data_IF_363606347177
#
_entry.id   IF_363606347177
#
_cell.length_a   1.000
_cell.length_b   1.000
_cell.length_c   1.000
_cell.angle_alpha   90.00
_cell.angle_beta   90.00
_cell.angle_gamma   90.00
#
_symmetry.space_group_name_H-M   'P 1'
#
loop_
_entity.id
_entity.type
_entity.pdbx_description
1 polymer ?
#
# COMPACT_ATOMS: atom_id res chain seq x y z
N UNK A 1 -8.38 8.60 -15.22
CA UNK A 1 -7.99 8.66 -14.67
C UNK A 1 -7.71 9.12 -13.21
N UNK A 2 -7.29 10.86 -13.30
CA UNK A 2 -7.87 11.44 -11.73
C UNK A 2 -9.03 11.03 -11.00
N UNK A 3 -9.82 11.06 -11.60
CA UNK A 3 -11.15 10.97 -10.39
C UNK A 3 -11.34 9.49 -9.94
N UNK A 4 -10.85 8.34 -10.49
CA UNK A 4 -10.19 7.01 -9.89
C UNK A 4 -9.33 7.04 -8.98
N UNK A 5 -8.67 7.97 -9.38
CA UNK A 5 -7.12 8.00 -8.42
C UNK A 5 -8.20 9.02 -6.65
N UNK A 6 -8.45 9.53 -7.43
CA UNK A 6 -9.46 10.12 -6.04
C UNK A 6 -10.38 9.62 -4.95
N UNK A 7 -11.08 8.86 -5.77
CA UNK A 7 -11.78 7.72 -5.55
C UNK A 7 -11.11 6.89 -3.82
N UNK A 8 -10.27 6.01 -4.72
CA UNK A 8 -9.68 5.36 -4.28
C UNK A 8 -8.49 5.42 -3.28
N UNK A 9 -7.90 6.98 -3.50
CA UNK A 9 -7.00 7.46 -2.25
C UNK A 9 -8.05 7.72 -1.24
N UNK A 10 -8.99 8.63 -1.50
CA UNK A 10 -10.32 9.10 -0.42
C UNK A 10 -11.05 8.34 0.42
N UNK A 11 -10.64 6.74 0.25
CA UNK A 11 -10.57 5.92 1.42
C UNK A 11 -9.98 6.15 3.20
N UNK A 12 -9.09 7.74 2.78
CA UNK A 12 -8.72 8.11 4.18
C UNK A 12 -9.70 9.12 4.56
N UNK A 13 -10.84 9.60 4.02
CA UNK A 13 -11.79 10.52 4.89
C UNK A 13 -12.71 9.51 5.85
N UNK A 14 -12.55 9.48 6.82
CA UNK A 14 -13.54 8.72 7.75
C UNK A 14 -15.56 9.01 7.34
N UNK A 15 -15.74 10.57 6.89
CA UNK A 15 -17.28 10.46 6.93
C UNK A 15 -17.32 10.15 5.70
N UNK A 16 -16.31 10.05 4.62
CA UNK A 16 -16.98 9.47 3.31
C UNK A 16 -17.17 8.09 3.41
N UNK A 17 -16.26 7.53 4.30
CA UNK A 17 -16.55 5.37 4.30
C UNK A 17 -17.93 5.56 5.24
N UNK A 18 -18.22 6.84 6.33
CA UNK A 18 -19.25 6.32 7.36
C UNK A 18 -20.35 6.21 6.01
N UNK A 19 -20.80 7.28 5.79
CA UNK A 19 -21.63 7.77 4.56
C UNK A 19 -22.06 6.54 4.05
N UNK A 20 -21.05 6.33 3.22
CA UNK A 20 -20.85 5.24 2.18
C UNK A 20 -21.24 3.92 2.88
N UNK A 21 -20.91 3.55 4.19
CA UNK A 21 -21.52 2.36 5.01
C UNK A 21 -22.84 2.41 4.86
N UNK A 22 -23.61 3.76 5.28
CA UNK A 22 -24.73 4.29 5.80
C UNK A 22 -25.64 3.83 4.64
N UNK A 23 -25.10 4.49 3.53
CA UNK A 23 -25.92 4.12 2.09
C UNK A 23 -26.05 2.73 1.32
N UNK A 24 -24.78 1.81 2.05
CA UNK A 24 -25.25 0.35 1.79
C UNK A 24 -26.00 -0.15 2.66
N UNK A 25 -26.18 0.16 3.69
CA UNK A 25 -27.69 -0.78 4.82
C UNK A 25 -26.99 -0.86 5.92
N UNK A 26 -25.84 -0.51 6.18
CA UNK A 26 -25.16 -1.19 7.26
C UNK A 26 -25.61 -0.23 8.52
N UNK A 27 -25.57 -0.80 9.83
CA UNK A 27 -25.94 -0.08 10.42
C UNK A 27 -24.69 0.33 12.22
N UNK A 28 -24.87 0.35 12.66
CA UNK A 28 -23.72 1.39 14.09
C UNK A 28 -22.16 1.17 13.28
N UNK A 29 -21.97 2.00 12.33
CA UNK A 29 -20.93 2.06 11.70
C UNK A 29 -20.24 3.39 12.61
N UNK A 30 -18.89 2.71 12.76
CA UNK A 30 -17.70 3.02 13.46
C UNK A 30 -16.43 3.14 12.52
N UNK A 31 -15.88 4.10 12.01
CA UNK A 31 -14.58 4.56 11.42
C UNK A 31 -13.60 4.77 12.54
N UNK A 32 -12.53 4.16 12.17
CA UNK A 32 -11.15 4.38 13.05
C UNK A 32 -9.80 4.92 12.05
N UNK A 33 -9.03 5.41 12.55
CA UNK A 33 -7.63 5.04 12.13
C UNK A 33 -6.59 4.54 13.14
N UNK A 34 -6.12 3.68 12.44
CA UNK A 34 -5.02 2.68 12.93
C UNK A 34 -3.90 3.17 12.80
N UNK A 35 -2.89 3.37 13.48
CA UNK A 35 -1.50 2.78 13.42
C UNK A 35 -1.01 1.83 13.44
N UNK A 36 -0.70 1.50 12.25
CA UNK A 36 0.45 0.28 11.93
C UNK A 36 1.44 -0.02 11.94
N UNK A 37 2.80 -0.05 12.29
CA UNK A 37 3.93 -0.46 12.27
C UNK A 37 4.19 -1.66 11.72
N UNK A 38 4.59 -2.29 10.49
CA UNK A 38 4.86 -3.42 9.79
C UNK A 38 6.26 -3.93 9.40
N UNK A 39 6.90 -4.57 9.52
CA UNK A 39 8.08 -5.19 9.44
C UNK A 39 7.84 -6.10 7.71
N UNK A 40 7.89 -5.34 6.91
CA UNK A 40 8.40 -6.17 5.55
C UNK A 40 9.33 -7.27 5.42
N UNK A 41 9.80 -8.19 4.21
CA UNK A 41 11.10 -8.44 4.00
C UNK A 41 11.93 -8.00 3.40
N UNK A 42 13.46 -8.15 3.54
CA UNK A 42 14.64 -7.58 3.01
C UNK A 42 14.39 -7.21 1.62
N UNK A 43 14.80 -5.41 1.76
CA UNK A 43 14.71 -4.46 0.27
C UNK A 43 14.57 -5.31 -0.94
N UNK A 44 15.45 -6.39 -1.21
CA UNK A 44 15.02 -6.99 -2.56
C UNK A 44 13.88 -7.74 -2.79
N UNK A 45 13.75 -8.65 -1.75
CA UNK A 45 12.79 -9.70 -1.64
C UNK A 45 11.39 -8.83 -1.75
N UNK A 46 11.24 -7.74 -1.06
CA UNK A 46 9.78 -6.99 -0.94
C UNK A 46 9.42 -6.37 -2.31
N UNK A 47 10.88 -6.14 -2.84
CA UNK A 47 10.49 -4.85 -4.11
C UNK A 47 10.17 -5.53 -5.41
N UNK A 48 10.48 -7.35 -5.16
CA UNK A 48 10.14 -8.27 -6.19
C UNK A 48 9.04 -8.61 -5.91
N UNK A 49 8.33 -8.84 -5.05
CA UNK A 49 7.63 -9.57 -4.30
C UNK A 49 5.64 -8.05 -4.91
N UNK A 50 6.23 -7.06 -4.67
CA UNK A 50 5.58 -5.61 -4.74
C UNK A 50 5.31 -5.81 -6.41
N UNK A 51 6.23 -5.58 -7.11
CA UNK A 51 6.48 -5.89 -8.61
C UNK A 51 5.94 -6.57 -8.85
N UNK A 52 5.33 -8.24 -8.74
CA UNK A 52 4.78 -9.20 -8.77
C UNK A 52 3.28 -9.35 -8.46
N UNK A 53 3.27 -8.42 -7.87
CA UNK A 53 1.69 -8.69 -6.73
C UNK A 53 0.39 -7.11 -7.88
N UNK A 54 1.55 -6.32 -8.16
CA UNK A 54 0.90 -4.84 -8.83
C UNK A 54 1.17 -4.89 -10.12
N UNK A 55 0.80 -3.84 -11.35
CA UNK A 55 0.45 -4.13 -12.47
C UNK A 55 1.48 -3.36 -12.88
N UNK A 56 2.71 -3.28 -12.14
CA UNK A 56 4.25 -2.87 -12.25
C UNK A 56 4.82 -4.67 -13.08
N UNK A 57 3.67 -6.04 -12.74
CA UNK A 57 4.45 -6.90 -13.47
C UNK A 57 4.81 -7.00 -15.11
N UNK A 58 3.90 -6.17 -15.65
CA UNK A 58 3.97 -5.84 -16.85
C UNK A 58 5.22 -5.16 -17.77
N UNK A 59 5.35 -4.06 -17.41
CA UNK A 59 5.82 -2.84 -17.55
C UNK A 59 7.58 -3.44 -17.36
N UNK A 60 7.87 -3.86 -16.11
CA UNK A 60 8.80 -4.34 -15.66
C UNK A 60 9.24 -5.97 -16.04
N UNK A 61 8.58 -6.33 -16.51
CA UNK A 61 9.13 -7.91 -17.28
C UNK A 61 9.01 -7.42 -18.54
N UNK A 62 9.21 -6.52 -19.05
CA UNK A 62 10.08 -6.49 -20.34
C UNK A 62 11.80 -5.64 -20.92
N UNK A 63 11.98 -5.86 -19.34
CA UNK A 63 13.35 -4.77 -19.09
C UNK A 63 14.21 -6.18 -19.17
N UNK A 64 15.34 -5.94 -19.75
CA UNK A 64 16.52 -6.56 -19.76
C UNK A 64 16.83 -6.94 -18.61
N UNK A 65 17.85 -7.87 -18.18
CA UNK A 65 18.38 -8.76 -16.73
C UNK A 65 19.23 -7.54 -16.17
N UNK A 66 20.07 -6.64 -17.28
CA UNK A 66 21.18 -5.59 -17.12
C UNK A 66 19.80 -4.33 -16.13
N UNK A 67 19.10 -3.97 -17.27
CA UNK A 67 17.97 -2.88 -16.12
C UNK A 67 17.28 -3.45 -14.69
N UNK A 68 17.21 -4.44 -15.06
CA UNK A 68 16.61 -5.55 -13.67
C UNK A 68 17.27 -5.00 -12.85
N UNK A 69 18.74 -5.51 -12.85
CA UNK A 69 19.33 -5.28 -11.64
C UNK A 69 20.16 -3.80 -11.59
N UNK A 70 19.70 -2.74 -12.09
CA UNK A 70 20.02 -1.17 -12.15
C UNK A 70 18.80 -1.04 -11.30
N UNK A 71 17.60 -1.23 -11.83
CA UNK A 71 16.41 -0.95 -10.84
C UNK A 71 16.38 -1.61 -9.33
N UNK A 72 16.81 -3.00 -9.27
CA UNK A 72 16.78 -3.47 -7.64
C UNK A 72 17.94 -2.62 -6.92
N UNK A 73 19.30 -2.33 -7.79
CA UNK A 73 20.49 -1.57 -6.66
C UNK A 73 19.32 0.13 -6.56
N UNK A 74 19.18 0.46 -7.32
CA UNK A 74 18.84 1.88 -7.01
C UNK A 74 17.82 1.81 -6.02
N UNK A 75 16.57 1.27 -6.23
CA UNK A 75 14.74 0.67 -5.57
C UNK A 75 15.68 0.99 -4.24
N UNK A 76 16.67 -0.64 -4.24
CA UNK A 76 17.01 -0.96 -2.70
C UNK A 76 18.07 0.13 -1.86
N UNK A 77 18.85 0.70 -2.82
CA UNK A 77 19.59 1.96 -2.21
C UNK A 77 18.48 2.87 -1.60
N UNK A 78 18.12 3.14 -2.31
CA UNK A 78 16.82 4.73 -1.95
C UNK A 78 16.16 3.98 -0.95
N UNK A 79 16.33 2.76 -0.47
CA UNK A 79 15.28 2.53 0.93
C UNK A 79 15.88 2.05 1.77
N UNK A 80 17.43 2.09 1.99
CA UNK A 80 17.72 2.33 3.11
C UNK A 80 17.78 2.98 4.51
N UNK A 81 17.36 3.98 4.47
CA UNK A 81 16.60 4.88 5.22
C UNK A 81 15.20 4.69 6.26
N UNK A 82 14.78 3.29 5.85
CA UNK A 82 13.51 2.77 5.59
C UNK A 82 13.94 1.47 6.59
N UNK A 83 15.05 1.34 6.90
CA UNK A 83 15.77 -0.11 7.51
C UNK A 83 15.36 -0.27 8.77
N UNK A 84 14.83 -1.08 9.47
CA UNK A 84 15.01 -1.70 10.60
C UNK A 84 15.57 -2.75 10.98
N UNK A 85 16.48 -3.05 11.09
CA UNK A 85 17.92 -3.96 10.72
C UNK A 85 18.01 -4.83 9.22
N UNK A 86 17.49 -5.64 8.67
CA UNK A 86 17.53 -6.07 7.99
C UNK A 86 15.75 -6.17 7.12
N UNK A 87 14.67 -5.83 7.75
CA UNK A 87 13.39 -5.69 7.65
C UNK A 87 13.19 -4.23 6.94
N UNK A 88 12.34 -4.09 6.04
CA UNK A 88 12.21 -2.78 6.06
C UNK A 88 10.88 -2.18 6.83
N UNK A 89 10.95 -1.30 7.24
CA UNK A 89 10.29 -0.56 8.27
C UNK A 89 8.93 0.48 7.68
N UNK A 90 7.34 0.15 7.71
CA UNK A 90 6.71 0.93 6.81
C UNK A 90 5.66 1.45 8.15
N UNK A 91 5.19 2.42 8.45
CA UNK A 91 4.61 3.04 8.86
C UNK A 91 3.01 3.49 8.00
N UNK A 92 1.65 2.88 8.45
CA UNK A 92 0.79 3.36 7.80
C UNK A 92 -0.57 4.07 9.20
N UNK A 93 -1.12 4.78 8.34
CA UNK A 93 -2.45 5.14 9.06
C UNK A 93 -3.44 4.24 8.55
N UNK A 94 -4.23 3.13 9.03
CA UNK A 94 -4.80 1.84 8.42
C UNK A 94 -6.03 2.71 8.86
N UNK A 95 -7.26 2.32 8.31
CA UNK A 95 -8.55 3.34 8.70
C UNK A 95 -9.22 1.73 8.50
N UNK A 96 -10.06 2.06 9.51
CA UNK A 96 -10.91 0.46 9.50
C UNK A 96 -12.29 1.21 9.89
N UNK A 97 -13.03 0.53 9.06
CA UNK A 97 -14.49 0.45 9.18
C UNK A 97 -15.09 -0.80 9.50
N UNK A 98 -15.74 -0.65 10.90
CA UNK A 98 -16.84 -1.43 11.04
C UNK A 98 -17.99 -1.10 11.11
N UNK A 99 -19.56 -2.22 11.04
CA UNK A 99 -20.28 -2.02 11.01
C UNK A 99 -21.60 -3.68 11.42
N UNK A 100 -22.59 -3.28 11.67
CA UNK A 100 -23.29 -4.57 11.71
C UNK A 100 -24.20 -4.50 10.40
N UNK A 101 -24.78 -5.75 10.15
CA UNK A 101 -25.72 -5.75 8.89
C UNK A 101 -27.61 -5.24 9.36
#
# INVERSE_FOLDING_TARGET
MAAFMRQVFSLHDHRELHDLAESAGLRSVSVETRPLRILLPPPSEFLWQYVTSTPLAGPVGQIDDDARAVLERDVTTAWRPFLEGDALRLDIDAVLTTARK
#
